data_IF_242570263327
#
_entry.id   IF_242570263327
#
_cell.length_a   1.000
_cell.length_b   1.000
_cell.length_c   1.000
_cell.angle_alpha   90.00
_cell.angle_beta   90.00
_cell.angle_gamma   90.00
#
_symmetry.space_group_name_H-M   'P 1'
#
loop_
_entity.id
_entity.type
_entity.pdbx_description
1 polymer ?
#
# COMPACT_ATOMS: atom_id res chain seq x y z
N UNK A 1 6.04 -1.03 -15.89
CA UNK A 1 5.47 -2.01 -16.83
C UNK A 1 5.56 -1.28 -18.53
N UNK A 2 6.78 -0.03 -18.64
CA UNK A 2 7.20 0.71 -19.74
C UNK A 2 7.43 -0.16 -20.83
N UNK A 3 7.88 -1.70 -21.18
CA UNK A 3 8.40 -1.96 -22.06
C UNK A 3 7.77 -3.03 -22.66
N UNK A 4 6.86 -3.42 -22.06
CA UNK A 4 5.95 -4.84 -22.38
C UNK A 4 5.71 -4.67 -24.53
N UNK A 5 5.89 -3.40 -25.21
CA UNK A 5 5.64 -3.48 -26.65
C UNK A 5 7.06 -3.79 -27.49
N UNK A 6 7.71 -3.93 -26.79
CA UNK A 6 9.33 -4.38 -27.13
C UNK A 6 9.50 -6.04 -26.55
N UNK A 7 8.73 -6.38 -25.71
CA UNK A 7 8.76 -7.82 -25.57
C UNK A 7 7.66 -8.20 -26.37
N UNK A 8 6.61 -8.06 -26.47
CA UNK A 8 5.83 -8.40 -27.10
C UNK A 8 5.09 -7.63 -28.36
N UNK A 9 6.18 -7.70 -29.62
CA UNK A 9 5.20 -7.22 -30.79
C UNK A 9 4.27 -7.65 -31.17
N UNK A 10 3.29 -6.56 -31.56
CA UNK A 10 2.32 -6.92 -32.90
C UNK A 10 2.30 -8.08 -33.62
N UNK A 11 1.12 -9.07 -33.74
CA UNK A 11 1.31 -9.96 -35.04
C UNK A 11 1.16 -9.40 -36.23
N UNK A 12 2.24 -9.51 -36.74
CA UNK A 12 2.71 -9.43 -38.84
C UNK A 12 2.33 -10.42 -39.21
N UNK A 13 1.98 -11.60 -39.37
CA UNK A 13 1.31 -12.39 -39.63
C UNK A 13 0.41 -12.29 -40.72
N UNK A 14 -0.47 -13.32 -41.57
CA UNK A 14 -1.43 -13.53 -42.32
C UNK A 14 -2.83 -13.86 -41.96
N UNK A 15 -2.25 -15.13 -41.28
CA UNK A 15 -3.60 -15.90 -40.23
C UNK A 15 -4.65 -15.09 -39.98
N UNK A 16 -5.95 -15.18 -39.19
CA UNK A 16 -6.66 -14.47 -38.59
C UNK A 16 -6.41 -14.00 -37.27
N UNK A 17 -6.15 -12.83 -37.01
CA UNK A 17 -6.05 -12.12 -35.45
C UNK A 17 -7.25 -10.74 -35.43
N UNK A 18 -7.33 -10.60 -33.92
CA UNK A 18 -7.44 -9.50 -32.84
C UNK A 18 -6.73 -8.33 -33.36
N UNK A 19 -7.70 -7.08 -33.55
CA UNK A 19 -6.91 -6.10 -33.55
C UNK A 19 -7.59 -5.23 -32.49
N UNK A 20 -6.34 -4.71 -31.21
CA UNK A 20 -6.53 -4.31 -30.22
C UNK A 20 -5.99 -2.36 -30.28
N UNK A 21 -7.29 -2.03 -30.18
CA UNK A 21 -7.62 -0.28 -30.65
C UNK A 21 -7.81 0.30 -29.02
N UNK A 22 -6.47 1.36 -28.79
CA UNK A 22 -6.29 1.83 -27.76
C UNK A 22 -5.80 3.11 -27.74
N UNK A 23 -5.85 4.45 -26.76
CA UNK A 23 -4.70 5.37 -27.42
C UNK A 23 -3.71 5.06 -26.47
N UNK A 24 -2.74 5.96 -26.79
CA UNK A 24 -1.04 5.69 -26.25
C UNK A 24 -1.22 5.28 -24.61
N UNK A 25 -1.95 6.65 -24.32
CA UNK A 25 -2.03 7.21 -22.98
C UNK A 25 -2.71 5.82 -22.28
N UNK A 26 -3.50 5.08 -22.72
CA UNK A 26 -4.37 4.08 -22.12
C UNK A 26 -3.12 2.29 -21.75
N UNK A 27 -1.71 2.36 -22.67
CA UNK A 27 -1.00 1.69 -22.79
C UNK A 27 -0.96 0.71 -21.63
N UNK A 28 -0.80 1.54 -20.17
CA UNK A 28 -0.75 0.79 -19.36
C UNK A 28 -1.58 -0.01 -18.25
N UNK A 29 -3.17 0.46 -18.97
CA UNK A 29 -4.19 0.41 -18.33
C UNK A 29 -4.55 -1.01 -19.40
N UNK A 30 -4.33 -1.19 -20.49
CA UNK A 30 -4.65 -1.95 -21.66
C UNK A 30 -3.63 -3.63 -21.13
N UNK A 31 -2.73 -3.53 -20.80
CA UNK A 31 -1.72 -4.58 -20.73
C UNK A 31 -2.47 -5.70 -19.99
N UNK A 32 -3.78 -5.53 -18.80
CA UNK A 32 -3.82 -6.98 -18.50
C UNK A 32 -4.92 -7.56 -19.26
N UNK A 33 -5.75 -6.61 -20.15
CA UNK A 33 -6.59 -7.41 -21.37
C UNK A 33 -5.58 -7.68 -22.28
N UNK A 34 -3.83 -7.04 -23.05
CA UNK A 34 -3.61 -7.72 -23.43
C UNK A 34 -2.82 -8.95 -22.95
N UNK A 35 -2.05 -9.25 -22.08
CA UNK A 35 -1.80 -10.28 -21.36
C UNK A 35 -2.81 -11.54 -21.15
N UNK A 36 -4.10 -11.15 -20.92
CA UNK A 36 -4.71 -12.14 -20.99
C UNK A 36 -5.06 -13.00 -22.46
N UNK A 37 -5.59 -12.06 -23.50
CA UNK A 37 -4.87 -12.58 -24.73
C UNK A 37 -3.76 -13.60 -25.26
N UNK A 38 -2.80 -12.72 -25.12
CA UNK A 38 -1.48 -13.45 -25.36
C UNK A 38 -1.35 -14.78 -24.61
N UNK A 39 -1.89 -15.13 -23.17
CA UNK A 39 -1.97 -16.05 -22.57
C UNK A 39 -3.09 -17.02 -22.89
N UNK A 40 -4.29 -16.48 -23.73
CA UNK A 40 -4.60 -17.89 -24.34
C UNK A 40 -4.37 -18.30 -26.21
N UNK A 41 -3.19 -17.51 -26.43
CA UNK A 41 -2.44 -17.84 -27.63
C UNK A 41 -3.14 -16.91 -28.58
N UNK A 42 -4.08 -16.15 -28.56
CA UNK A 42 -4.76 -15.04 -29.27
C UNK A 42 -3.66 -13.93 -30.21
N UNK A 43 -3.49 -14.25 -31.56
CA UNK A 43 -3.10 -13.29 -32.50
C UNK A 43 -2.76 -11.96 -32.25
N UNK A 44 -2.67 -11.13 -31.95
CA UNK A 44 -3.25 -9.43 -31.48
C UNK A 44 -2.16 -8.68 -32.32
N UNK A 45 -2.91 -7.84 -32.88
CA UNK A 45 -2.06 -6.57 -33.40
C UNK A 45 -2.46 -5.77 -32.98
N UNK A 46 -1.66 -4.60 -32.48
CA UNK A 46 -2.15 -3.37 -32.38
C UNK A 46 -0.67 -2.38 -32.40
N UNK A 47 -1.01 -1.04 -32.53
CA UNK A 47 -0.36 -0.12 -32.53
C UNK A 47 0.04 1.37 -31.29
N UNK A 48 0.91 2.05 -31.32
CA UNK A 48 1.45 2.93 -30.29
C UNK A 48 1.91 3.96 -31.20
N UNK A 49 1.60 5.15 -30.35
CA UNK A 49 1.53 6.60 -30.69
C UNK A 49 1.10 6.71 -31.90
N UNK A 50 1.58 7.91 -32.47
CA UNK A 50 0.97 8.48 -33.94
C UNK A 50 1.80 7.66 -35.07
N UNK A 51 1.41 7.51 -36.08
CA UNK A 51 1.54 7.35 -37.34
C UNK A 51 3.15 9.02 -37.61
N UNK A 52 4.31 7.97 -37.95
CA UNK A 52 5.34 8.67 -38.06
C UNK A 52 5.45 9.05 -39.70
N UNK A 53 4.96 8.21 -40.31
CA UNK A 53 4.91 8.53 -41.89
C UNK A 53 3.72 7.84 -42.44
N UNK A 54 3.07 8.63 -43.78
CA UNK A 54 1.54 7.95 -44.75
C UNK A 54 1.88 6.94 -44.96
N UNK A 55 2.78 5.96 -45.28
CA UNK A 55 3.19 4.42 -45.58
C UNK A 55 3.01 3.57 -43.91
N UNK A 56 3.36 4.26 -42.46
CA UNK A 56 2.96 3.61 -41.80
C UNK A 56 1.62 3.68 -41.87
N UNK A 57 1.21 4.69 -41.99
CA UNK A 57 -0.57 4.96 -41.37
C UNK A 57 -1.36 4.41 -42.52
N UNK A 58 -1.45 4.03 -43.56
CA UNK A 58 -1.79 2.96 -44.76
C UNK A 58 -1.76 1.42 -44.29
N UNK A 59 -0.07 1.36 -43.71
CA UNK A 59 -0.17 -0.35 -43.11
C UNK A 59 -1.10 -0.21 -42.10
N UNK A 60 -1.05 0.69 -41.09
CA UNK A 60 -2.05 0.78 -39.82
C UNK A 60 -3.59 0.29 -40.12
N UNK A 61 -3.93 1.02 -41.17
CA UNK A 61 -5.57 1.00 -41.84
C UNK A 61 -5.64 -0.42 -42.69
N UNK A 62 -4.95 -0.42 -43.16
CA UNK A 62 -4.74 -2.54 -44.06
C UNK A 62 -4.91 -3.12 -42.43
N UNK A 63 -3.82 -3.20 -41.30
CA UNK A 63 -3.78 -3.95 -40.81
C UNK A 63 -5.49 -3.93 -39.98
N UNK A 64 -5.59 -2.90 -39.34
CA UNK A 64 -6.92 -2.66 -38.77
C UNK A 64 -8.32 -3.44 -39.38
N UNK A 65 -8.37 -3.03 -40.86
CA UNK A 65 -9.30 -3.33 -41.57
C UNK A 65 -9.18 -4.78 -42.15
N UNK A 66 -7.98 -5.46 -42.08
CA UNK A 66 -7.66 -7.10 -41.86
C UNK A 66 -7.87 -7.72 -41.03
N UNK A 67 -8.03 -7.24 -39.75
CA UNK A 67 -8.62 -7.79 -38.42
C UNK A 67 -9.75 -9.07 -38.45
N UNK A 68 -9.69 -9.71 -37.94
CA UNK A 68 -11.31 -10.80 -37.87
C UNK A 68 -11.86 -10.28 -36.88
N UNK A 69 -11.84 -9.19 -35.77
CA UNK A 69 -12.51 -8.64 -34.79
C UNK A 69 -11.89 -7.30 -34.36
N UNK A 70 -12.29 -6.41 -34.00
CA UNK A 70 -11.79 -5.02 -33.47
C UNK A 70 -12.45 -5.28 -31.52
N UNK A 71 -10.84 -5.16 -30.75
CA UNK A 71 -11.43 -5.18 -29.37
C UNK A 71 -11.13 -3.26 -29.65
N UNK A 72 -12.19 -2.53 -29.32
CA UNK A 72 -12.28 -1.03 -28.87
C UNK A 72 -11.81 -0.93 -26.94
N UNK A 73 -10.65 -0.52 -26.69
CA UNK A 73 -10.60 -0.11 -25.11
C UNK A 73 -11.04 1.38 -25.25
N UNK A 74 -12.09 1.44 -24.65
CA UNK A 74 -13.29 2.61 -24.55
C UNK A 74 -13.11 3.72 -23.26
N UNK A 75 -12.13 4.84 -23.44
CA UNK A 75 -11.81 5.57 -22.49
C UNK A 75 -12.28 6.96 -23.25
N UNK A 76 -11.67 8.17 -22.18
CA UNK A 76 -12.07 9.32 -22.91
C UNK A 76 -10.77 9.47 -23.63
N UNK A 77 -9.71 8.97 -23.58
CA UNK A 77 -8.68 9.38 -24.15
C UNK A 77 -8.66 8.93 -25.70
N UNK A 78 -8.95 7.52 -25.87
CA UNK A 78 -9.73 6.96 -27.07
C UNK A 78 -10.48 7.61 -27.78
N UNK A 79 -11.41 8.58 -27.04
CA UNK A 79 -12.49 9.85 -27.96
C UNK A 79 -12.20 10.57 -28.33
N UNK A 80 -10.84 10.80 -27.73
CA UNK A 80 -10.09 12.21 -28.09
C UNK A 80 -8.55 11.68 -28.92
N UNK A 81 -8.65 10.23 -28.92
CA UNK A 81 -7.42 9.97 -30.23
C UNK A 81 -7.82 9.62 -31.69
N UNK A 82 -7.10 10.48 -32.66
CA UNK A 82 -7.22 10.39 -33.96
C UNK A 82 -7.36 9.54 -34.51
N UNK A 83 -6.32 8.82 -34.24
CA UNK A 83 -6.15 7.96 -34.90
C UNK A 83 -6.57 6.32 -34.55
N UNK A 84 -6.84 6.59 -33.60
CA UNK A 84 -7.91 5.31 -32.64
C UNK A 84 -9.23 5.46 -33.65
N UNK A 85 -9.77 6.92 -33.72
CA UNK A 85 -11.43 7.33 -34.74
C UNK A 85 -10.79 6.81 -35.84
N UNK A 86 -10.15 6.96 -36.72
CA UNK A 86 -9.61 6.90 -37.93
C UNK A 86 -9.61 4.98 -38.55
N UNK A 87 -9.21 4.12 -37.56
CA UNK A 87 -8.89 2.94 -37.94
C UNK A 87 -10.51 2.18 -37.13
N UNK A 88 -11.07 2.90 -36.61
CA UNK A 88 -12.87 2.42 -36.48
C UNK A 88 -13.36 2.74 -37.26
N UNK A 89 -13.29 3.74 -38.15
CA UNK A 89 -14.13 4.57 -38.89
C UNK A 89 -13.94 3.40 -40.50
N UNK A 90 -12.67 2.85 -40.77
CA UNK A 90 -12.33 2.40 -41.40
C UNK A 90 -12.83 0.30 -41.13
N UNK A 91 -12.77 -0.21 -39.87
CA UNK A 91 -13.68 -0.55 -39.46
C UNK A 91 -14.82 -1.12 -39.94
N UNK A 92 -15.86 0.15 -38.94
CA UNK A 92 -17.18 0.16 -39.62
C UNK A 92 -17.50 0.54 -41.35
N UNK A 93 -16.75 0.73 -41.94
CA UNK A 93 -16.87 1.18 -43.63
C UNK A 93 -16.57 -0.54 -44.14
N UNK A 94 -16.39 -1.24 -43.28
CA UNK A 94 -15.75 -2.76 -44.04
C UNK A 94 -16.60 -4.13 -43.30
N UNK A 95 -18.13 -3.11 -42.50
CA UNK A 95 -18.80 -4.14 -41.60
C UNK A 95 -17.75 -5.08 -40.38
N UNK A 96 -16.87 -4.35 -40.09
CA UNK A 96 -16.02 -5.79 -39.32
C UNK A 96 -16.45 -5.91 -38.13
N UNK A 97 -16.93 -7.04 -37.42
CA UNK A 97 -16.99 -6.80 -36.15
C UNK A 97 -16.29 -6.45 -35.26
N UNK A 98 -16.81 -5.34 -34.23
CA UNK A 98 -16.37 -4.78 -33.26
C UNK A 98 -16.77 -5.00 -31.71
N UNK A 99 -16.14 -5.24 -30.45
CA UNK A 99 -16.58 -5.53 -29.47
C UNK A 99 -15.61 -4.31 -28.43
N UNK A 100 -16.52 -3.15 -27.97
CA UNK A 100 -16.08 -2.46 -26.65
C UNK A 100 -15.77 -2.99 -25.70
N UNK A 101 -14.44 -2.68 -25.61
CA UNK A 101 -14.11 -3.14 -23.67
C UNK A 101 -14.33 -1.78 -22.74
N UNK A 102 -14.98 -1.53 -22.27
CA UNK A 102 -15.03 -0.30 -21.31
C UNK A 102 -14.70 -0.60 -19.56
N UNK A 103 -13.68 -0.01 -19.63
CA UNK A 103 -12.58 0.03 -18.33
C UNK A 103 -13.72 0.49 -17.10
N UNK A 104 -14.47 1.62 -17.89
CA UNK A 104 -14.94 2.58 -16.82
C UNK A 104 -16.49 2.51 -16.68
N UNK A 105 -17.40 3.37 -16.23
CA UNK A 105 -18.59 2.97 -15.85
C UNK A 105 -19.36 3.60 -16.77
N UNK A 106 -18.95 4.38 -18.10
CA UNK A 106 -19.25 5.51 -18.60
C UNK A 106 -19.24 5.28 -20.12
N UNK A 107 -21.26 4.64 -20.98
CA UNK A 107 -20.39 4.12 -21.93
C UNK A 107 -20.41 5.41 -22.93
N UNK A 108 -19.34 5.02 -23.92
CA UNK A 108 -18.53 6.38 -24.52
C UNK A 108 -18.88 6.09 -26.33
N UNK A 109 -19.97 5.24 -26.45
CA UNK A 109 -19.78 4.59 -27.96
C UNK A 109 -20.24 5.41 -28.96
N UNK A 110 -21.57 6.19 -28.58
CA UNK A 110 -22.07 7.40 -29.05
C UNK A 110 -20.41 8.72 -29.28
N UNK A 111 -19.70 8.84 -28.29
CA UNK A 111 -18.94 9.90 -28.27
C UNK A 111 -17.58 9.52 -29.06
N UNK A 112 -17.37 8.06 -29.44
CA UNK A 112 -16.46 7.34 -30.42
C UNK A 112 -17.46 7.44 -31.92
N UNK A 113 -18.60 7.82 -32.11
CA UNK A 113 -19.32 8.14 -33.14
C UNK A 113 -19.67 6.56 -33.79
N UNK A 114 -19.54 5.66 -33.10
CA UNK A 114 -20.22 3.99 -32.76
C UNK A 114 -21.67 3.38 -32.43
N UNK A 115 -22.37 3.15 -33.57
CA UNK A 115 -23.32 2.39 -32.90
C UNK A 115 -24.03 2.09 -32.34
N UNK A 116 -24.92 2.24 -31.68
CA UNK A 116 -25.59 2.28 -30.44
C UNK A 116 -25.61 0.07 -29.96
N UNK A 117 -25.79 -0.77 -31.49
CA UNK A 117 -25.99 -1.86 -31.41
C UNK A 117 -24.54 -2.46 -31.30
N UNK A 118 -23.34 -1.63 -31.12
CA UNK A 118 -22.57 -2.63 -31.04
C UNK A 118 -22.30 -2.94 -29.72
N UNK A 119 -21.78 -4.47 -29.69
CA UNK A 119 -21.19 -5.01 -28.45
C UNK A 119 -20.82 -4.20 -27.24
N UNK A 120 -20.69 -4.23 -26.74
CA UNK A 120 -19.85 -3.53 -25.07
C UNK A 120 -20.22 -4.55 -24.05
N UNK A 121 -18.10 -4.79 -23.30
CA UNK A 121 -18.12 -5.18 -22.40
C UNK A 121 -17.94 -4.53 -21.03
N UNK A 122 -18.51 -4.54 -19.79
CA UNK A 122 -18.04 -3.23 -19.12
C UNK A 122 -17.15 -4.77 -18.35
N UNK A 123 -15.54 -3.88 -18.69
CA UNK A 123 -14.52 -4.22 -17.73
C UNK A 123 -14.40 -4.10 -16.12
N UNK A 124 -15.11 -3.46 -15.93
CA UNK A 124 -15.44 -3.28 -14.38
C UNK A 124 -16.17 -4.33 -13.71
N UNK A 125 -17.15 -5.30 -14.17
CA UNK A 125 -17.92 -5.69 -14.06
C UNK A 125 -17.30 -7.23 -13.98
N UNK A 126 -16.24 -7.19 -14.25
CA UNK A 126 -15.76 -8.93 -14.72
C UNK A 126 -15.07 -9.23 -13.07
N UNK A 127 -15.27 -10.61 -13.02
CA UNK A 127 -14.43 -10.64 -11.38
C UNK A 127 -13.46 -11.89 -12.07
N UNK A 128 -13.20 -11.43 -12.65
CA UNK A 128 -11.49 -12.19 -13.23
C UNK A 128 -11.70 -12.45 -14.77
N UNK A 129 -10.36 -13.10 -14.81
CA UNK A 129 -9.70 -13.71 -16.29
C UNK A 129 -10.68 -14.51 -17.25
N UNK A 130 -11.35 -15.37 -16.42
CA UNK A 130 -12.39 -16.50 -17.02
C UNK A 130 -13.71 -15.99 -17.98
N UNK A 131 -14.01 -14.27 -17.21
CA UNK A 131 -15.23 -13.86 -17.63
C UNK A 131 -14.64 -13.25 -18.70
N UNK A 132 -13.97 -12.70 -18.85
CA UNK A 132 -13.03 -11.87 -20.28
C UNK A 132 -13.02 -13.24 -21.01
N UNK A 133 -12.20 -14.02 -21.31
CA UNK A 133 -12.04 -14.71 -21.89
C UNK A 133 -13.55 -15.60 -22.75
N UNK A 134 -14.78 -15.87 -21.42
CA UNK A 134 -15.76 -16.49 -22.12
C UNK A 134 -16.45 -15.07 -22.76
N UNK A 135 -16.10 -14.13 -23.05
CA UNK A 135 -17.24 -12.82 -23.49
C UNK A 135 -16.60 -12.36 -24.66
N UNK A 136 -14.85 -12.89 -24.53
CA UNK A 136 -14.01 -13.00 -26.18
C UNK A 136 -14.80 -14.35 -26.91
N UNK A 137 -14.63 -14.85 -26.68
CA UNK A 137 -14.65 -16.82 -27.58
C UNK A 137 -16.76 -16.65 -27.86
N UNK A 138 -17.60 -16.20 -27.06
CA UNK A 138 -18.87 -15.43 -27.94
C UNK A 138 -18.92 -14.63 -28.50
N UNK A 139 -18.10 -13.70 -28.57
CA UNK A 139 -18.03 -12.28 -29.74
C UNK A 139 -18.30 -12.48 -30.67
N UNK A 140 -19.01 -12.10 -31.71
CA UNK A 140 -19.14 -11.88 -33.39
C UNK A 140 -17.64 -11.66 -34.14
N UNK A 141 -17.20 -12.75 -35.12
CA UNK A 141 -16.11 -12.64 -35.59
C UNK A 141 -14.56 -13.13 -34.68
N UNK A 142 -14.66 -14.28 -33.52
CA UNK A 142 -13.87 -14.82 -32.64
C UNK A 142 -13.71 -16.06 -33.30
N UNK A 143 -13.00 -16.78 -34.15
CA UNK A 143 -12.76 -18.04 -34.66
C UNK A 143 -11.43 -18.68 -33.86
N UNK A 144 -11.73 -19.76 -33.86
CA UNK A 144 -10.14 -20.77 -33.59
C UNK A 144 -9.32 -20.68 -34.30
N UNK A 145 -9.05 -19.99 -35.42
CA UNK A 145 -8.03 -20.00 -36.16
C UNK A 145 -7.25 -18.43 -35.67
N UNK A 146 -8.27 -17.64 -35.07
CA UNK A 146 -7.25 -16.48 -34.06
C UNK A 146 -6.16 -17.09 -33.33
N UNK A 147 -6.22 -18.12 -32.74
CA UNK A 147 -5.84 -18.79 -31.84
C UNK A 147 -4.26 -19.27 -32.80
N UNK A 148 -3.08 -18.79 -32.16
CA UNK A 148 -1.98 -19.75 -32.20
C UNK A 148 -1.26 -20.28 -31.17
N UNK A 149 0.05 -20.18 -31.13
CA UNK A 149 0.81 -20.90 -29.52
C UNK A 149 0.51 -20.21 -28.32
N UNK A 150 0.15 -20.26 -27.19
CA UNK A 150 0.15 -19.15 -26.11
C UNK A 150 1.39 -18.86 -25.16
N UNK A 151 1.45 -17.81 -25.72
CA UNK A 151 2.55 -17.06 -24.46
C UNK A 151 2.52 -16.84 -23.62
N UNK A 152 3.61 -17.63 -22.95
CA UNK A 152 3.92 -17.60 -21.31
C UNK A 152 4.48 -16.17 -20.78
N UNK A 153 3.33 -15.14 -20.31
CA UNK A 153 3.85 -14.00 -19.76
C UNK A 153 4.48 -14.39 -18.43
N UNK A 154 5.57 -14.13 -18.40
CA UNK A 154 6.48 -14.20 -17.12
C UNK A 154 5.87 -13.04 -16.33
N UNK A 155 5.44 -12.89 -15.51
CA UNK A 155 5.17 -11.43 -14.51
C UNK A 155 6.80 -11.38 -13.89
N UNK A 156 7.42 -10.36 -14.84
CA UNK A 156 8.56 -9.65 -14.21
C UNK A 156 8.21 -9.94 -12.22
N UNK A 157 8.58 -10.91 -11.72
CA UNK A 157 7.84 -10.73 -10.11
C UNK A 157 7.95 -9.64 -9.39
N UNK A 158 6.91 -8.58 -9.30
CA UNK A 158 7.65 -7.28 -8.19
C UNK A 158 7.63 -8.23 -6.75
N UNK A 159 6.85 -9.34 -6.99
CA UNK A 159 6.77 -10.11 -5.86
C UNK A 159 8.19 -10.42 -5.24
N UNK A 160 8.51 -11.16 -6.75
CA UNK A 160 10.03 -11.76 -6.44
C UNK A 160 11.31 -10.57 -6.32
N UNK A 161 10.91 -9.88 -6.46
CA UNK A 161 11.50 -7.97 -6.33
C UNK A 161 11.57 -7.87 -4.82
N UNK A 162 9.97 -7.60 -4.35
CA UNK A 162 9.79 -7.33 -3.37
C UNK A 162 10.19 -8.47 -1.89
N UNK A 163 10.01 -10.23 -2.69
CA UNK A 163 10.67 -11.02 -1.50
C UNK A 163 12.23 -10.41 -1.73
N UNK A 164 13.08 -10.78 -2.69
CA UNK A 164 14.31 -10.08 -2.49
C UNK A 164 14.95 -8.98 -1.90
N UNK A 165 14.16 -7.98 -1.86
CA UNK A 165 14.45 -6.59 -0.92
C UNK A 165 14.19 -7.04 0.70
N UNK A 166 12.36 -7.83 0.44
CA UNK A 166 12.62 -8.48 2.28
C UNK A 166 13.21 -9.25 2.45
N UNK A 167 14.27 -10.31 1.98
CA UNK A 167 15.16 -11.30 2.48
C UNK A 167 16.77 -10.24 2.37
N UNK A 168 17.03 -9.68 1.97
CA UNK A 168 17.94 -8.57 1.88
C UNK A 168 17.59 -7.75 3.45
N UNK A 169 16.55 -7.10 3.70
CA UNK A 169 15.94 -6.42 4.43
C UNK A 169 16.62 -7.31 5.87
N UNK A 170 15.51 -8.52 5.83
CA UNK A 170 15.65 -9.53 7.15
C UNK A 170 17.65 -9.96 7.38
N UNK A 171 18.16 -10.23 6.62
CA UNK A 171 19.43 -10.26 6.62
C UNK A 171 20.49 -9.21 7.08
N UNK A 172 19.78 -8.06 6.84
CA UNK A 172 20.43 -7.08 7.68
C UNK A 172 20.31 -6.87 8.74
N UNK A 173 19.10 -6.79 9.31
CA UNK A 173 18.19 -6.80 10.61
C UNK A 173 19.07 -7.85 11.43
N UNK A 174 18.95 -9.07 10.90
CA UNK A 174 19.66 -10.06 11.43
C UNK A 174 21.16 -9.52 11.88
N UNK A 175 21.68 -9.33 10.89
CA UNK A 175 23.65 -8.58 10.72
C UNK A 175 23.29 -7.65 12.37
N UNK A 176 22.22 -6.69 11.76
CA UNK A 176 22.48 -5.74 12.93
C UNK A 176 21.94 -6.33 14.20
N UNK A 177 20.85 -7.32 14.40
CA UNK A 177 20.58 -8.09 15.52
C UNK A 177 21.79 -8.48 16.52
N UNK A 178 22.84 -9.16 15.32
CA UNK A 178 23.73 -9.86 15.58
C UNK A 178 25.05 -8.95 16.12
N UNK A 179 25.23 -8.06 15.44
CA UNK A 179 26.39 -7.16 15.96
C UNK A 179 25.71 -6.28 17.10
N UNK A 180 24.35 -5.52 17.14
CA UNK A 180 24.40 -5.38 18.40
C UNK A 180 23.95 -5.88 20.02
N UNK A 181 23.33 -7.50 19.30
CA UNK A 181 23.27 -8.28 20.66
C UNK A 181 25.11 -8.28 21.13
N UNK A 182 25.79 -8.35 20.14
CA UNK A 182 27.36 -8.04 20.87
C UNK A 182 27.76 -6.69 21.54
N UNK A 183 27.49 -5.85 21.39
CA UNK A 183 27.45 -4.51 22.03
C UNK A 183 26.68 -4.31 22.74
N UNK A 184 25.15 -5.19 23.02
CA UNK A 184 24.55 -5.12 24.21
C UNK A 184 24.88 -5.56 25.07
N UNK A 185 26.14 -6.72 24.94
CA UNK A 185 26.75 -7.33 26.00
C UNK A 185 27.75 -6.51 26.89
N UNK A 186 28.41 -5.88 25.78
CA UNK A 186 29.40 -4.42 26.43
C UNK A 186 28.44 -4.07 27.13
N UNK A 187 27.28 -3.76 27.17
CA UNK A 187 26.39 -2.71 27.81
C UNK A 187 25.29 -3.42 28.47
N UNK A 188 26.17 -4.28 29.41
CA UNK A 188 25.36 -4.76 30.54
C UNK A 188 24.76 -3.36 30.98
N UNK A 189 23.70 -2.89 31.63
CA UNK A 189 23.03 -1.90 32.45
C UNK A 189 23.94 -2.20 33.64
N UNK A 190 24.63 -1.88 34.98
CA UNK A 190 25.00 -1.82 35.74
C UNK A 190 23.88 -2.29 36.08
N UNK A 191 23.33 -3.62 37.09
CA UNK A 191 22.12 -3.66 38.17
C UNK A 191 22.46 -2.84 38.92
N UNK A 192 21.49 -1.75 38.76
CA UNK A 192 21.50 -0.49 39.87
C UNK A 192 20.70 -1.70 40.71
N UNK A 193 21.35 -1.30 41.73
CA UNK A 193 20.26 -1.52 42.99
C UNK A 193 19.51 -0.70 43.82
N UNK A 194 17.99 -1.92 43.36
CA UNK A 194 16.58 -1.07 43.41
C UNK A 194 16.51 -0.69 45.18
N UNK A 195 16.32 0.12 45.53
CA UNK A 195 15.99 0.59 46.64
C UNK A 195 14.73 0.19 46.55
N UNK A 196 14.42 -0.80 47.78
CA UNK A 196 13.27 -1.04 48.63
C UNK A 196 12.17 0.11 49.56
N UNK A 197 11.62 0.26 50.04
CA UNK A 197 10.88 0.76 51.20
C UNK A 197 9.66 -0.03 51.42
N UNK A 198 9.59 -0.26 52.36
CA UNK A 198 8.81 -0.83 53.70
C UNK A 198 6.83 -0.28 53.62
N UNK A 199 7.41 1.03 53.55
CA UNK A 199 5.85 2.12 53.45
C UNK A 199 5.58 1.55 51.62
N UNK A 200 4.33 1.39 51.82
CA UNK A 200 3.95 1.23 50.72
C UNK A 200 3.37 2.55 49.99
N UNK A 201 3.31 3.20 50.81
CA UNK A 201 2.42 4.64 50.19
C UNK A 201 3.91 5.61 49.89
N UNK A 202 4.83 5.53 50.55
CA UNK A 202 6.39 5.94 50.04
C UNK A 202 6.56 5.54 48.95
N UNK A 203 6.62 3.92 48.73
CA UNK A 203 7.14 3.11 48.18
C UNK A 203 6.24 3.61 46.41
N UNK A 204 4.99 3.94 46.57
CA UNK A 204 3.98 4.48 45.61
C UNK A 204 4.27 5.65 44.71
N UNK A 205 4.21 6.60 45.51
CA UNK A 205 4.84 7.94 45.47
C UNK A 205 6.17 8.37 44.67
N UNK A 206 7.08 7.47 45.22
CA UNK A 206 8.56 7.26 44.78
C UNK A 206 8.44 6.67 42.84
N UNK A 207 7.64 6.03 43.67
CA UNK A 207 7.18 4.67 41.55
C UNK A 207 6.51 6.08 40.98
N UNK A 208 5.43 7.26 41.73
CA UNK A 208 4.91 7.75 40.35
C UNK A 208 6.11 8.92 39.82
N UNK A 209 7.24 9.10 40.77
CA UNK A 209 8.27 10.13 40.33
C UNK A 209 9.11 9.03 39.18
N UNK A 210 9.54 7.85 39.51
CA UNK A 210 9.81 7.15 38.46
C UNK A 210 9.67 6.83 36.92
N UNK A 211 7.39 7.47 36.76
CA UNK A 211 7.05 7.07 35.67
C UNK A 211 7.30 5.75 35.57
N UNK A 212 6.93 4.78 36.54
CA UNK A 212 6.81 3.53 36.84
C UNK A 212 8.36 2.86 36.29
N UNK A 213 9.79 3.28 36.66
CA UNK A 213 10.54 2.66 36.76
C UNK A 213 11.06 1.87 37.97
N UNK A 214 12.27 1.82 38.36
CA UNK A 214 12.86 1.12 39.56
C UNK A 214 13.13 2.59 40.30
N UNK A 215 12.82 1.97 41.69
CA UNK A 215 13.66 3.09 42.78
C UNK A 215 14.97 2.88 42.46
N UNK A 216 15.89 4.03 42.22
CA UNK A 216 17.47 3.70 42.25
C UNK A 216 17.94 4.60 43.44
N UNK A 217 19.20 4.47 43.77
CA UNK A 217 19.45 5.81 44.66
C UNK A 217 20.36 6.84 44.14
N UNK A 218 20.59 7.02 42.63
CA UNK A 218 20.75 7.92 41.98
C UNK A 218 18.78 8.73 41.45
N UNK A 219 17.81 8.41 41.92
CA UNK A 219 16.36 8.71 41.83
C UNK A 219 16.37 9.12 43.54
N UNK A 220 16.44 8.57 44.17
CA UNK A 220 16.33 8.96 45.89
C UNK A 220 17.23 10.15 45.93
N UNK A 221 18.37 10.15 45.52
CA UNK A 221 19.16 11.89 45.71
C UNK A 221 18.86 12.99 45.17
N UNK A 222 17.91 12.87 44.10
CA UNK A 222 17.48 13.95 43.38
C UNK A 222 16.02 14.15 43.98
N UNK A 223 15.07 13.46 44.42
CA UNK A 223 13.63 13.62 44.94
C UNK A 223 13.93 14.78 45.31
N UNK A 224 13.65 15.93 45.50
CA UNK A 224 13.16 17.33 45.86
C UNK A 224 12.12 17.81 46.64
N UNK A 225 10.67 16.95 45.92
CA UNK A 225 9.81 17.20 46.68
C UNK A 225 8.98 15.54 46.25
N UNK A 226 7.70 15.51 47.02
CA UNK A 226 7.69 14.29 47.40
C UNK A 226 5.96 14.16 47.45
N UNK A 227 4.92 13.68 46.23
CA UNK A 227 3.62 14.02 46.68
C UNK A 227 3.12 13.01 47.05
N UNK A 228 2.19 12.66 48.27
CA UNK A 228 1.55 11.50 48.65
C UNK A 228 -0.05 11.93 48.56
N UNK A 229 -0.69 10.85 48.26
CA UNK A 229 -2.29 10.63 48.34
C UNK A 229 -2.79 10.24 49.13
N UNK A 230 -2.05 9.54 50.20
CA UNK A 230 -2.05 8.87 51.64
C UNK A 230 -1.42 9.33 52.92
N UNK A 231 -1.93 9.37 53.88
CA UNK A 231 -0.58 9.55 55.02
C UNK A 231 0.37 8.32 55.18
N UNK A 232 1.68 8.45 54.67
CA UNK A 232 2.30 7.03 55.24
C UNK A 232 2.25 6.80 56.60
N UNK A 233 2.99 5.30 56.80
CA UNK A 233 2.99 4.93 58.21
C UNK A 233 3.87 5.31 58.99
N UNK A 234 5.29 5.11 58.28
CA UNK A 234 6.16 5.36 58.89
C UNK A 234 7.38 6.50 58.14
N UNK A 235 7.15 7.31 58.49
CA UNK A 235 8.17 8.55 58.24
C UNK A 235 9.43 8.79 57.90
N UNK A 236 9.97 7.66 59.20
CA UNK A 236 11.47 7.15 58.98
C UNK A 236 11.71 6.74 57.80
N UNK A 237 11.57 6.65 57.12
CA UNK A 237 12.15 6.22 55.93
C UNK A 237 12.26 6.65 54.91
N UNK A 238 11.81 8.19 54.70
CA UNK A 238 12.04 9.47 54.38
C UNK A 238 13.48 10.35 54.39
N UNK A 239 13.93 9.99 55.61
CA UNK A 239 15.57 9.94 56.00
C UNK A 239 16.37 9.28 54.82
N UNK A 240 15.77 8.17 54.40
CA UNK A 240 16.64 7.77 53.14
C UNK A 240 16.71 8.00 51.59
N UNK A 241 15.65 9.64 51.79
CA UNK A 241 15.61 10.60 50.78
C UNK A 241 16.77 11.95 50.96
N UNK A 242 18.13 12.00 50.76
CA UNK A 242 19.10 13.25 51.55
C UNK A 242 18.83 14.44 50.93
N UNK A 243 17.72 14.38 49.40
CA UNK A 243 17.59 15.90 48.66
C UNK A 243 16.13 15.93 49.28
N UNK A 244 15.45 15.53 49.96
CA UNK A 244 14.08 16.02 50.01
C UNK A 244 14.28 17.10 50.60
N UNK A 245 13.52 17.98 50.80
CA UNK A 245 13.47 19.20 50.51
C UNK A 245 11.13 19.52 51.10
N UNK A 246 10.90 19.07 50.20
CA UNK A 246 9.33 19.38 50.40
C UNK A 246 8.21 18.49 50.14
N UNK A 247 7.22 18.01 50.98
CA UNK A 247 6.36 17.20 51.29
C UNK A 247 5.04 17.66 50.81
N UNK A 248 4.44 17.50 49.90
CA UNK A 248 2.75 17.79 49.67
C UNK A 248 1.91 16.50 50.32
N UNK A 249 1.40 17.15 50.80
CA UNK A 249 0.13 16.00 51.36
C UNK A 249 -1.30 16.41 51.26
N UNK A 250 -2.30 16.04 50.72
CA UNK A 250 -3.52 16.31 50.52
C UNK A 250 -4.65 16.50 51.50
N UNK A 251 -4.69 17.57 52.07
CA UNK A 251 -5.61 18.20 52.93
C UNK A 251 -6.54 17.48 53.56
N UNK A 252 -7.17 16.44 52.91
CA UNK A 252 -8.55 15.09 53.71
C UNK A 252 -7.57 14.26 54.04
N UNK A 253 -6.04 14.08 54.17
CA UNK A 253 -5.58 13.24 55.20
C UNK A 253 -5.16 13.60 56.33
N UNK A 254 -5.58 14.66 57.12
CA UNK A 254 -5.06 15.07 58.18
C UNK A 254 -6.62 15.69 58.93
N UNK A 255 -7.59 14.66 58.40
CA UNK A 255 -8.48 14.60 59.21
C UNK A 255 -9.05 13.64 60.42
N UNK A 256 -7.71 13.43 61.42
CA UNK A 256 -7.58 12.78 63.12
C UNK A 256 -6.75 13.70 63.54
N UNK A 257 -6.36 13.90 64.62
CA UNK A 257 -5.33 14.03 65.70
C UNK A 257 -4.11 13.07 65.12
N UNK A 258 -3.52 13.06 63.83
CA UNK A 258 -2.41 13.07 63.07
C UNK A 258 -1.05 13.55 63.81
N UNK A 259 -0.14 13.27 65.07
CA UNK A 259 0.47 14.04 64.90
C UNK A 259 1.58 13.81 64.13
N UNK A 260 2.05 15.26 63.11
CA UNK A 260 3.19 14.97 62.09
C UNK A 260 4.51 14.79 62.94
N UNK A 261 5.12 14.20 62.69
CA UNK A 261 6.54 14.12 63.01
C UNK A 261 7.38 15.52 62.74
N UNK A 262 8.47 15.44 63.49
CA UNK A 262 9.33 16.72 63.36
C UNK A 262 10.16 16.20 62.27
N UNK A 263 9.94 16.71 60.86
CA UNK A 263 10.70 16.46 59.85
C UNK A 263 12.02 17.75 59.34
N UNK A 264 12.76 17.70 59.20
CA UNK A 264 13.85 18.98 58.78
C UNK A 264 13.33 19.12 57.30
N UNK A 265 11.85 19.10 56.90
CA UNK A 265 10.66 19.02 55.37
C UNK A 265 10.18 20.00 55.73
N UNK A 266 9.94 20.72 54.77
CA UNK A 266 8.72 21.72 54.52
C UNK A 266 7.53 20.84 53.92
N UNK A 267 6.23 20.84 55.09
CA UNK A 267 5.17 20.13 54.77
C UNK A 267 4.79 21.27 53.87
N UNK A 268 3.40 20.99 52.66
CA UNK A 268 2.76 21.90 52.00
C UNK A 268 1.43 21.19 51.83
N UNK A 269 0.09 21.60 52.23
CA UNK A 269 -1.04 21.46 52.10
C UNK A 269 -1.85 21.52 50.83
N UNK A 270 -2.00 20.49 50.09
CA UNK A 270 -2.81 20.96 48.70
C UNK A 270 -4.52 20.38 49.32
N UNK A 271 -4.76 22.41 49.16
CA UNK A 271 -6.62 22.45 49.35
C UNK A 271 -7.02 22.04 48.43
N UNK A 272 -8.23 20.75 48.92
CA UNK A 272 -8.95 20.21 47.79
C UNK A 272 -9.63 21.27 47.48
N UNK A 273 -9.85 21.85 45.53
CA UNK A 273 -10.26 22.74 44.83
C UNK A 273 -11.64 22.37 45.28
N UNK A 274 -12.94 22.66 44.53
CA UNK A 274 -14.04 21.80 44.77
C UNK A 274 -14.55 22.08 43.12
#
# INVERSE_FOLDING_TARGET
MKNWPKRFPPYEGEKPYLYLAFAEADAGRVWPVLRVLLERGCRVWYSLGPAGSAEELLHRQERSGGAALTLLYLTDAACADADTKSSLLVNQNRERPILCLDPDETDRRLAMGLRENIPHLPLYRLRGRGELESALIHAEGFSQEILGEPVKVEEGSAAGKLAAVFCALAVLLALAAFAGGRYLHAFQPEQRDEVSFSDPVIAAALREEARGGAITEELTGRILVLHFKELPENWEELSRLPALQRIVLPQQALTGEAELPELDVEIELTGGGS
#
